data_IF_824846742821
#
_entry.id   IF_824846742821
#
_cell.length_a   1.000
_cell.length_b   1.000
_cell.length_c   1.000
_cell.angle_alpha   90.00
_cell.angle_beta   90.00
_cell.angle_gamma   90.00
#
_symmetry.space_group_name_H-M   'P 1'
#
loop_
_entity.id
_entity.type
_entity.pdbx_description
1 polymer ?
#
# COMPACT_ATOMS: atom_id res chain seq x y z
N UNK A 1 35.83 1.33 -10.17
CA UNK A 1 36.39 0.94 -8.86
C UNK A 1 36.23 -0.96 -9.74
N UNK A 2 36.65 -1.29 -9.07
CA UNK A 2 36.53 -3.13 -9.05
C UNK A 2 35.52 -3.55 -7.67
N UNK A 3 34.42 -4.17 -8.70
CA UNK A 3 34.19 -4.64 -7.34
C UNK A 3 34.20 -6.06 -7.09
N UNK A 4 34.70 -6.85 -6.23
CA UNK A 4 35.83 -7.27 -5.28
C UNK A 4 34.67 -9.34 -6.13
N UNK A 5 34.98 -10.07 -5.60
CA UNK A 5 34.02 -11.22 -5.98
C UNK A 5 33.23 -11.34 -5.11
N UNK A 6 31.63 -11.85 -5.32
CA UNK A 6 30.96 -11.60 -4.43
C UNK A 6 31.12 -12.57 -2.95
N UNK A 7 30.26 -12.16 -1.80
CA UNK A 7 30.17 -13.06 -0.48
C UNK A 7 29.25 -14.09 -1.15
N UNK A 8 29.72 -14.96 -0.26
CA UNK A 8 29.20 -16.48 -0.50
C UNK A 8 27.59 -16.35 -0.57
N UNK A 9 27.33 -17.11 -1.91
CA UNK A 9 25.42 -16.95 -1.75
C UNK A 9 24.87 -15.63 -2.55
N UNK A 10 25.73 -14.54 -2.62
CA UNK A 10 25.69 -13.40 -2.81
C UNK A 10 24.99 -13.01 -3.85
N UNK A 11 25.52 -13.68 -4.95
CA UNK A 11 25.55 -13.48 -6.39
C UNK A 11 24.07 -14.19 -7.02
N UNK A 12 23.95 -15.74 -6.26
CA UNK A 12 22.88 -16.71 -6.14
C UNK A 12 21.77 -15.57 -5.82
N UNK A 13 21.48 -15.28 -4.78
CA UNK A 13 20.42 -14.24 -4.45
C UNK A 13 20.15 -13.30 -5.43
N UNK A 14 21.34 -12.30 -5.14
CA UNK A 14 20.71 -11.45 -6.52
C UNK A 14 19.96 -12.41 -7.66
N UNK A 15 20.52 -13.32 -8.46
CA UNK A 15 20.09 -13.93 -9.63
C UNK A 15 18.69 -13.99 -8.95
N UNK A 16 17.97 -14.78 -7.48
CA UNK A 16 16.72 -15.18 -7.48
C UNK A 16 15.70 -14.31 -7.36
N UNK A 17 16.54 -12.43 -6.64
CA UNK A 17 15.91 -11.54 -7.18
C UNK A 17 15.24 -11.33 -8.41
N UNK A 18 16.28 -11.00 -8.87
CA UNK A 18 16.05 -10.71 -10.60
C UNK A 18 14.68 -11.66 -11.33
N UNK A 19 15.11 -13.40 -11.30
CA UNK A 19 14.29 -13.92 -11.74
C UNK A 19 12.45 -13.97 -10.75
N UNK A 20 12.72 -13.58 -9.54
CA UNK A 20 11.37 -13.05 -9.37
C UNK A 20 10.89 -12.23 -9.89
N UNK A 21 11.55 -10.84 -9.84
CA UNK A 21 11.20 -9.31 -10.52
C UNK A 21 10.38 -9.81 -12.35
N UNK A 22 11.29 -10.54 -12.79
CA UNK A 22 10.81 -11.31 -14.53
C UNK A 22 8.54 -11.96 -14.28
N UNK A 23 9.00 -12.88 -13.05
CA UNK A 23 8.37 -13.59 -12.48
C UNK A 23 6.87 -12.43 -12.57
N UNK A 24 6.82 -11.76 -11.67
CA UNK A 24 5.87 -10.61 -11.63
C UNK A 24 5.52 -9.99 -12.54
N UNK A 25 6.60 -9.02 -13.48
CA UNK A 25 6.40 -8.40 -14.69
C UNK A 25 5.72 -9.12 -15.56
N UNK A 26 5.59 -10.54 -15.93
CA UNK A 26 4.98 -11.55 -16.56
C UNK A 26 3.53 -11.38 -16.06
N UNK A 27 3.35 -11.17 -15.00
CA UNK A 27 2.19 -11.43 -14.27
C UNK A 27 1.04 -10.96 -14.04
N UNK A 28 1.97 -8.88 -13.98
CA UNK A 28 1.25 -8.14 -13.97
C UNK A 28 0.64 -7.48 -14.75
N UNK A 29 -0.97 -6.45 -14.75
CA UNK A 29 -1.24 -5.71 -15.84
C UNK A 29 -1.52 -4.38 -14.71
N UNK A 30 -2.22 -3.65 -15.67
CA UNK A 30 -2.71 -2.27 -14.84
C UNK A 30 -3.79 -2.74 -13.54
N UNK A 31 -4.51 -3.37 -14.01
CA UNK A 31 -5.84 -4.10 -12.97
C UNK A 31 -5.45 -5.35 -12.32
N UNK A 32 -4.17 -5.90 -11.84
CA UNK A 32 -4.21 -6.65 -11.16
C UNK A 32 -3.23 -6.40 -9.71
N UNK A 33 -2.93 -5.28 -9.77
CA UNK A 33 -2.57 -4.38 -8.37
C UNK A 33 -3.26 -3.88 -7.65
N UNK A 34 -2.90 -5.11 -6.18
CA UNK A 34 -3.56 -4.32 -4.99
C UNK A 34 -2.95 -3.20 -4.32
N UNK A 35 -3.11 -2.11 -3.35
CA UNK A 35 -2.31 -1.73 -2.64
C UNK A 35 -1.64 -2.01 -1.89
N UNK A 36 -1.58 -3.27 -1.38
CA UNK A 36 -0.67 -4.11 -0.40
C UNK A 36 0.54 -4.64 -1.40
N UNK A 37 -0.04 -5.01 -2.50
CA UNK A 37 1.44 -5.81 -2.97
C UNK A 37 1.98 -4.40 -4.26
N UNK A 38 1.21 -3.36 -4.03
CA UNK A 38 2.25 -1.75 -4.75
C UNK A 38 3.19 -1.43 -3.63
N UNK A 39 2.99 -1.35 -2.16
CA UNK A 39 3.40 -1.49 -0.86
C UNK A 39 4.42 -2.26 -0.91
N UNK A 40 4.17 -3.49 -0.51
CA UNK A 40 5.34 -4.39 -0.98
C UNK A 40 6.63 -4.60 -2.33
N UNK A 41 6.20 -4.09 -3.24
CA UNK A 41 6.65 -3.83 -4.65
C UNK A 41 7.70 -2.72 -4.01
N UNK A 42 7.57 -1.64 -3.84
CA UNK A 42 7.85 -0.43 -3.37
C UNK A 42 8.72 -0.52 -1.91
N UNK A 43 8.32 -1.35 -0.94
CA UNK A 43 9.18 -1.97 -0.09
C UNK A 43 10.31 -2.48 -0.42
N UNK A 44 10.46 -3.26 -1.24
CA UNK A 44 11.76 -4.35 -1.60
C UNK A 44 12.30 -3.37 -2.87
N UNK A 45 11.72 -2.42 -3.52
CA UNK A 45 13.21 -1.13 -4.04
C UNK A 45 13.70 -0.59 -3.37
N UNK A 46 13.09 -0.22 -2.22
CA UNK A 46 13.55 0.40 -0.77
C UNK A 46 14.57 0.09 -0.42
N UNK A 47 14.71 -1.13 -0.10
CA UNK A 47 15.61 -2.01 0.45
C UNK A 47 16.88 -2.79 -0.33
N UNK A 48 16.70 -3.00 -1.55
CA UNK A 48 17.56 -3.25 -2.86
C UNK A 48 18.68 -1.79 -3.50
N UNK A 49 17.58 -1.18 -3.36
CA UNK A 49 18.30 0.77 -3.19
C UNK A 49 19.31 0.91 -1.94
N UNK A 50 18.91 0.22 -1.17
CA UNK A 50 19.78 0.81 0.30
C UNK A 50 21.13 -0.51 0.27
N UNK A 51 20.48 -1.70 -0.26
CA UNK A 51 21.63 -2.70 -0.26
C UNK A 51 22.93 -2.07 -1.38
N UNK A 52 22.44 -1.92 -2.37
CA UNK A 52 23.16 -1.25 -3.25
C UNK A 52 24.11 0.04 -2.98
N UNK A 53 23.30 0.78 -2.57
CA UNK A 53 24.01 2.38 -2.45
C UNK A 53 24.93 1.76 -1.13
N UNK A 54 24.86 1.11 -0.64
CA UNK A 54 26.03 0.51 0.61
C UNK A 54 27.97 0.03 -0.29
N UNK A 55 27.39 -0.46 -2.25
CA UNK A 55 28.53 -0.70 -2.39
C UNK A 55 29.27 0.75 -2.38
N UNK A 56 28.94 1.34 -3.04
CA UNK A 56 30.18 2.99 -2.49
C UNK A 56 29.65 4.10 -2.74
N UNK A 57 30.03 4.99 -2.51
CA UNK A 57 29.52 6.97 -2.41
C UNK A 57 28.84 7.27 -3.98
N UNK A 58 29.49 6.61 -5.09
CA UNK A 58 28.70 7.10 -5.99
C UNK A 58 27.44 6.14 -6.43
N UNK A 59 27.21 5.18 -6.21
CA UNK A 59 26.55 4.13 -5.96
C UNK A 59 25.02 4.79 -4.70
N UNK A 60 24.99 4.89 -3.85
CA UNK A 60 24.71 6.27 -3.14
C UNK A 60 23.55 7.06 -3.47
N UNK A 61 25.01 7.70 -4.20
CA UNK A 61 24.20 9.46 -5.02
C UNK A 61 23.30 8.73 -6.49
N UNK A 62 23.80 7.98 -6.67
CA UNK A 62 22.83 7.12 -7.88
C UNK A 62 21.63 6.68 -7.54
N UNK A 63 21.31 6.52 -5.97
CA UNK A 63 20.01 6.17 -5.69
C UNK A 63 19.09 6.41 -4.38
N UNK A 64 20.51 7.85 -4.22
CA UNK A 64 19.31 8.73 -3.66
C UNK A 64 18.05 9.17 -3.75
N UNK A 65 17.29 9.37 -4.75
CA UNK A 65 16.20 9.76 -5.13
C UNK A 65 15.35 8.43 -4.84
N UNK A 66 15.49 7.51 -4.90
CA UNK A 66 14.68 6.12 -5.11
C UNK A 66 13.78 6.35 -3.82
N UNK A 67 14.03 6.03 -2.32
CA UNK A 67 13.26 6.36 -1.62
C UNK A 67 12.05 7.60 -1.57
N UNK A 68 12.44 9.00 -2.00
CA UNK A 68 11.47 9.74 -2.53
C UNK A 68 10.13 9.56 -3.51
N UNK A 69 10.84 9.06 -4.32
CA UNK A 69 9.78 8.04 -5.64
C UNK A 69 9.02 7.47 -4.94
N UNK A 70 9.46 6.12 -3.93
CA UNK A 70 8.83 5.21 -3.93
C UNK A 70 7.35 5.59 -2.59
N UNK A 71 7.99 6.63 -1.46
CA UNK A 71 7.25 7.41 -0.86
C UNK A 71 5.88 8.46 -1.59
N UNK A 72 6.64 9.00 -2.39
CA UNK A 72 5.74 9.90 -3.52
C UNK A 72 4.59 8.51 -4.48
N UNK A 73 5.19 7.57 -4.49
CA UNK A 73 4.27 6.38 -5.09
C UNK A 73 3.27 6.64 -4.15
N UNK A 74 2.86 5.51 -2.87
CA UNK A 74 2.31 5.15 -2.03
C UNK A 74 1.74 6.30 -1.32
N UNK A 75 2.06 7.75 -1.05
CA UNK A 75 1.34 8.94 -1.02
C UNK A 75 0.49 9.19 -2.34
N UNK A 76 0.48 9.28 -3.37
CA UNK A 76 -1.02 8.98 -4.73
C UNK A 76 -2.17 7.71 -4.20
N UNK A 77 -1.41 6.70 -4.28
CA UNK A 77 -2.38 5.71 -4.09
C UNK A 77 -2.91 5.35 -2.81
N UNK A 78 -2.32 6.47 -1.50
CA UNK A 78 -3.55 6.99 -0.74
C UNK A 78 -4.16 7.87 -0.96
N UNK A 79 -4.36 8.73 -1.73
CA UNK A 79 -5.20 9.79 -1.96
C UNK A 79 -5.88 8.91 -2.90
N UNK A 80 -5.60 7.98 -3.59
CA UNK A 80 -6.78 7.53 -4.33
C UNK A 80 -7.43 6.63 -3.07
N UNK A 81 -7.33 6.34 -3.15
CA UNK A 81 -8.02 5.00 -2.43
C UNK A 81 -9.28 5.99 -1.05
N UNK A 82 -8.69 7.44 -0.49
CA UNK A 82 -9.03 7.99 -0.27
C UNK A 82 -10.85 8.64 -0.67
N UNK A 83 -10.08 9.03 -1.97
CA UNK A 83 -11.06 9.61 -2.91
C UNK A 83 -12.36 8.36 -3.55
N UNK A 84 -11.74 7.29 -3.65
CA UNK A 84 -12.94 5.83 -3.40
C UNK A 84 -13.56 5.75 -2.56
N UNK A 85 -13.56 5.83 -1.14
CA UNK A 85 -13.95 5.63 -0.21
C UNK A 85 -14.90 7.04 0.17
N UNK A 86 -15.26 8.09 -0.69
CA UNK A 86 -15.64 9.28 -0.56
C UNK A 86 -16.74 9.22 -1.85
N UNK A 87 -16.34 8.38 -2.43
CA UNK A 87 -17.65 8.19 -3.71
C UNK A 87 -19.32 7.03 -3.10
N UNK A 88 -18.55 6.26 -1.89
CA UNK A 88 -19.51 5.66 -1.50
C UNK A 88 -20.20 6.46 -0.54
N UNK A 89 -21.81 6.69 -1.00
CA UNK A 89 -22.99 7.79 -0.47
C UNK A 89 -23.26 6.93 0.81
N UNK A 90 -23.15 7.37 1.82
CA UNK A 90 -23.02 7.05 3.10
C UNK A 90 -24.82 6.49 3.13
N UNK A 91 -25.02 5.00 3.66
CA UNK A 91 -26.50 5.34 4.05
C UNK A 91 -27.18 6.18 4.33
N UNK A 92 -27.92 6.73 3.91
CA UNK A 92 -28.95 7.99 4.58
C UNK A 92 -30.10 7.26 5.23
N UNK A 93 -29.49 7.50 6.68
CA UNK A 93 -30.21 7.00 7.45
C UNK A 93 -31.03 7.73 8.00
N UNK A 94 -32.61 7.48 6.63
CA UNK A 94 -33.41 7.69 6.83
C UNK A 94 -34.32 8.02 8.22
N UNK A 95 -34.32 9.32 8.59
CA UNK A 95 -35.32 9.70 10.12
C UNK A 95 -36.69 8.76 9.58
N UNK A 96 -35.95 7.45 10.41
CA UNK A 96 -37.63 6.71 10.85
C UNK A 96 -38.67 7.83 11.21
N UNK A 97 -40.04 8.28 10.29
CA UNK A 97 -40.65 8.97 10.67
C UNK A 97 -41.45 8.43 11.53
N UNK A 98 -41.12 9.26 12.74
CA UNK A 98 -42.13 8.90 14.08
C UNK A 98 -43.85 8.57 13.52
N UNK A 99 -44.40 7.78 13.13
CA UNK A 99 -45.29 7.63 13.24
C UNK A 99 -45.64 7.18 14.65
N UNK A 100 -46.52 8.54 14.96
CA UNK A 100 -47.03 9.18 17.01
C UNK A 100 -47.98 7.57 16.58
N UNK A 101 -47.43 6.80 18.19
CA UNK A 101 -48.53 6.14 18.56
C UNK A 101 -49.70 6.57 18.66
N UNK A 102 -50.82 6.13 17.96
CA UNK A 102 -52.23 7.14 17.75
C UNK A 102 -52.65 7.01 19.28
N UNK A 103 -53.75 7.93 19.31
CA UNK A 103 -54.87 8.89 20.11
C UNK A 103 -55.04 7.05 21.24
N UNK A 104 -54.15 7.10 22.09
CA UNK A 104 -54.12 5.85 23.03
C UNK A 104 -53.44 5.25 23.68
N UNK A 105 -52.15 5.70 23.59
CA UNK A 105 -50.74 5.54 24.43
C UNK A 105 -51.18 6.09 25.70
N UNK A 106 -51.19 4.94 26.61
CA UNK A 106 -50.73 5.39 27.96
C UNK A 106 -49.61 4.21 28.94
N UNK A 107 -48.73 5.03 29.16
CA UNK A 107 -47.70 4.50 29.70
C UNK A 107 -47.57 3.86 30.93
N UNK A 108 -47.16 2.71 30.84
CA UNK A 108 -46.85 1.80 32.00
C UNK A 108 -46.45 2.74 33.31
N UNK A 109 -46.56 3.33 34.98
CA UNK A 109 -45.72 3.41 35.49
C UNK A 109 -45.66 2.11 36.60
N UNK A 110 -44.44 1.91 36.30
CA UNK A 110 -43.58 0.94 37.23
C UNK A 110 -43.31 1.76 38.77
N UNK A 111 -43.69 1.36 39.76
CA UNK A 111 -43.58 1.78 41.07
C UNK A 111 -42.70 1.05 41.64
N UNK A 112 -41.56 1.74 42.45
CA UNK A 112 -40.69 1.36 43.12
C UNK A 112 -40.64 0.21 44.01
#
# INVERSE_FOLDING_TARGET
MELSAAGPGVEQRAAAVADAVCELVDAVTPTTWSTGAVEDAADAIDMLAEALAAIDPEAARALAAVPAATAALRRRLALAAAEDAAVVPAPRSGRARRRGLGHGWKGIRTPE
#
